data_IF_387638319611
#
_entry.id   IF_387638319611
#
_cell.length_a   1.000
_cell.length_b   1.000
_cell.length_c   1.000
_cell.angle_alpha   90.00
_cell.angle_beta   90.00
_cell.angle_gamma   90.00
#
_symmetry.space_group_name_H-M   'P 1'
#
loop_
_entity.id
_entity.type
_entity.pdbx_description
1 polymer ?
#
# COMPACT_ATOMS: atom_id res chain seq x y z
N UNK A 1 16.37 -27.33 1.69
CA UNK A 1 15.53 -28.90 2.40
C UNK A 1 14.27 -28.77 2.22
N UNK A 2 14.05 -30.03 1.09
CA UNK A 2 12.37 -30.16 0.73
C UNK A 2 12.15 -30.64 2.31
N UNK A 3 10.46 -29.93 2.39
CA UNK A 3 10.16 -29.88 4.11
C UNK A 3 9.68 -31.48 3.55
N UNK A 4 9.48 -32.31 4.70
CA UNK A 4 8.75 -33.30 4.84
C UNK A 4 7.28 -33.42 4.45
N UNK A 5 6.97 -33.95 3.84
CA UNK A 5 4.87 -33.98 3.67
C UNK A 5 4.37 -34.22 4.55
N UNK A 6 3.00 -33.46 5.25
CA UNK A 6 2.40 -33.50 6.39
C UNK A 6 1.48 -34.80 6.07
N UNK A 7 1.27 -35.54 7.06
CA UNK A 7 0.21 -36.57 6.91
C UNK A 7 -1.11 -36.37 6.31
N UNK A 8 -1.37 -35.01 6.64
CA UNK A 8 -2.28 -34.76 5.36
C UNK A 8 -2.33 -34.89 3.95
N UNK A 9 -0.98 -34.15 3.20
CA UNK A 9 -0.86 -34.40 2.11
C UNK A 9 0.10 -35.60 1.26
N UNK A 10 0.28 -36.74 2.83
CA UNK A 10 0.61 -38.13 2.33
C UNK A 10 -0.73 -38.85 2.05
N UNK A 11 -1.83 -38.49 2.71
CA UNK A 11 -3.56 -39.27 2.40
C UNK A 11 -3.97 -38.29 0.93
N UNK A 12 -4.08 -37.20 1.13
CA UNK A 12 -4.07 -36.58 0.07
C UNK A 12 -3.35 -37.27 -1.41
N UNK A 13 -2.06 -37.45 -1.24
CA UNK A 13 -1.78 -37.96 -2.07
C UNK A 13 -2.13 -39.72 -2.61
N UNK A 14 -2.23 -40.30 -1.27
CA UNK A 14 -2.96 -41.79 -1.59
C UNK A 14 -3.93 -41.82 -2.04
N UNK A 15 -4.94 -40.99 -1.98
CA UNK A 15 -6.30 -41.08 -2.33
C UNK A 15 -6.34 -40.28 -3.81
N UNK A 16 -5.63 -39.44 -4.41
CA UNK A 16 -5.33 -38.64 -6.04
C UNK A 16 -4.83 -40.43 -6.69
N UNK A 17 -3.77 -41.12 -6.23
CA UNK A 17 -3.32 -42.11 -6.84
C UNK A 17 -4.39 -43.34 -7.12
N UNK A 18 -5.24 -43.43 -6.19
CA UNK A 18 -6.65 -44.16 -6.00
C UNK A 18 -7.67 -43.57 -7.15
N UNK A 19 -7.44 -42.21 -7.32
CA UNK A 19 -8.69 -41.80 -8.18
C UNK A 19 -8.07 -41.91 -9.41
N UNK A 20 -6.68 -41.49 -9.73
CA UNK A 20 -6.42 -41.55 -11.02
C UNK A 20 -6.34 -42.90 -11.92
N UNK A 21 -6.27 -43.46 -10.83
CA UNK A 21 -6.46 -45.28 -11.45
C UNK A 21 -7.55 -45.46 -12.23
N UNK A 22 -8.61 -44.93 -12.02
CA UNK A 22 -10.35 -45.03 -12.31
C UNK A 22 -9.79 -44.17 -13.65
N UNK A 23 -9.83 -45.16 -14.69
CA UNK A 23 -9.61 -44.40 -16.53
C UNK A 23 -10.66 -43.26 -16.82
N UNK A 24 -11.93 -43.25 -16.26
CA UNK A 24 -13.05 -42.48 -16.23
C UNK A 24 -13.24 -41.41 -15.46
N UNK A 25 -12.73 -41.24 -14.61
CA UNK A 25 -12.57 -40.19 -12.99
C UNK A 25 -13.20 -38.86 -13.44
N UNK A 26 -12.65 -38.33 -14.59
CA UNK A 26 -13.25 -36.84 -15.20
C UNK A 26 -14.19 -36.96 -15.61
N UNK A 27 -14.86 -38.32 -15.72
CA UNK A 27 -16.48 -38.28 -16.70
C UNK A 27 -17.66 -38.15 -15.77
N UNK A 28 -16.83 -38.07 -14.17
CA UNK A 28 -17.85 -38.11 -13.30
C UNK A 28 -17.39 -36.36 -12.53
N UNK A 29 -18.55 -35.92 -11.91
CA UNK A 29 -18.41 -34.52 -11.50
C UNK A 29 -17.99 -34.53 -10.22
N UNK A 30 -18.51 -35.52 -9.52
CA UNK A 30 -17.81 -35.82 -7.98
C UNK A 30 -16.53 -36.35 -7.60
N UNK A 31 -15.65 -36.94 -8.53
CA UNK A 31 -14.42 -37.25 -8.40
C UNK A 31 -13.67 -36.56 -9.04
N UNK A 32 -13.43 -35.47 -10.40
CA UNK A 32 -13.36 -34.06 -10.65
C UNK A 32 -13.42 -33.24 -9.73
N UNK A 33 -14.16 -32.87 -9.06
CA UNK A 33 -14.80 -31.67 -8.05
C UNK A 33 -13.36 -32.52 -6.38
N UNK A 34 -13.32 -33.86 -5.64
CA UNK A 34 -12.41 -34.54 -5.29
C UNK A 34 -10.93 -34.55 -5.71
N UNK A 35 -10.93 -34.39 -6.89
CA UNK A 35 -9.21 -34.51 -7.60
C UNK A 35 -8.87 -32.74 -7.21
N UNK A 36 -9.58 -31.91 -7.20
CA UNK A 36 -9.67 -30.43 -7.21
C UNK A 36 -8.94 -30.19 -5.79
N UNK A 37 -9.96 -30.66 -4.81
CA UNK A 37 -9.57 -30.37 -3.66
C UNK A 37 -8.42 -31.33 -2.71
N UNK A 38 -8.32 -32.62 -3.91
CA UNK A 38 -6.83 -33.07 -3.66
C UNK A 38 -5.28 -32.30 -3.54
N UNK A 39 -5.53 -31.55 -5.11
CA UNK A 39 -4.49 -30.89 -5.52
C UNK A 39 -4.11 -29.59 -4.42
N UNK A 40 -5.49 -28.93 -4.50
CA UNK A 40 -5.05 -27.77 -3.46
C UNK A 40 -4.67 -28.21 -2.36
N UNK A 41 -4.69 -29.34 -1.60
CA UNK A 41 -4.22 -30.16 -0.31
C UNK A 41 -2.81 -29.77 -0.60
N UNK A 42 -2.54 -30.84 -1.30
CA UNK A 42 -1.26 -31.06 -2.21
C UNK A 42 -0.12 -29.62 -2.53
N UNK A 43 -1.04 -29.15 -3.23
CA UNK A 43 -0.05 -27.68 -3.82
C UNK A 43 -1.04 -26.69 -3.11
N UNK A 44 -1.21 -26.21 -1.90
CA UNK A 44 -1.90 -25.11 -1.25
C UNK A 44 -1.40 -24.03 -2.16
N UNK A 45 -1.69 -23.18 -3.09
CA UNK A 45 -1.92 -21.82 -3.44
C UNK A 45 -1.52 -21.12 -2.44
N UNK A 46 -0.18 -20.97 -2.61
CA UNK A 46 0.50 -19.57 -1.67
C UNK A 46 -0.27 -18.46 -2.16
N UNK A 47 -1.14 -18.12 -0.86
CA UNK A 47 -2.28 -17.07 -0.75
C UNK A 47 -1.18 -15.87 -1.23
N UNK A 48 -1.85 -15.47 -2.15
CA UNK A 48 -1.15 -14.67 -3.35
C UNK A 48 -1.72 -13.19 -2.78
N UNK A 49 -0.77 -11.99 -2.27
CA UNK A 49 -0.78 -11.13 -2.30
C UNK A 49 -0.57 -10.40 -3.25
N UNK A 50 -1.76 -9.58 -4.35
CA UNK A 50 -1.05 -8.53 -5.43
C UNK A 50 -0.12 -7.45 -4.94
N UNK A 51 0.15 -7.28 -4.04
CA UNK A 51 0.44 -6.02 -3.64
C UNK A 51 2.56 -6.47 -3.15
N UNK A 52 2.61 -8.10 -3.27
CA UNK A 52 4.29 -8.26 -3.40
C UNK A 52 4.57 -8.87 -4.58
N UNK A 53 3.13 -9.24 -5.73
CA UNK A 53 3.57 -9.36 -6.92
C UNK A 53 3.98 -8.19 -7.76
N UNK A 54 3.57 -6.93 -7.53
CA UNK A 54 4.31 -5.56 -7.85
C UNK A 54 5.31 -5.09 -7.35
N UNK A 55 5.80 -5.24 -6.03
CA UNK A 55 6.91 -4.98 -5.62
C UNK A 55 7.98 -5.85 -6.40
N UNK A 56 7.65 -7.05 -6.28
CA UNK A 56 8.57 -8.16 -7.35
C UNK A 56 9.01 -7.70 -8.32
N UNK A 57 8.00 -7.19 -9.19
CA UNK A 57 8.07 -7.03 -10.46
C UNK A 57 8.69 -5.69 -10.52
N UNK A 58 8.58 -4.23 -9.73
CA UNK A 58 9.41 -3.44 -9.60
C UNK A 58 10.52 -3.56 -9.53
N UNK A 59 10.80 -4.70 -8.01
CA UNK A 59 12.49 -4.87 -8.04
C UNK A 59 13.17 -5.04 -9.08
N UNK A 60 13.02 -6.23 -10.18
CA UNK A 60 13.36 -6.78 -11.39
C UNK A 60 13.81 -5.43 -11.68
N UNK A 61 12.79 -4.63 -12.02
CA UNK A 61 12.80 -3.59 -12.64
C UNK A 61 14.14 -2.74 -12.46
N UNK A 62 14.65 -2.79 -11.25
CA UNK A 62 15.81 -2.23 -10.57
C UNK A 62 17.27 -2.62 -10.48
N UNK A 63 16.49 -4.33 -10.60
CA UNK A 63 18.18 -5.07 -10.74
C UNK A 63 18.37 -5.09 -11.81
N UNK A 64 17.54 -5.16 -13.01
CA UNK A 64 18.26 -5.09 -14.42
C UNK A 64 18.76 -3.68 -14.54
N UNK A 65 18.87 -2.76 -13.88
CA UNK A 65 19.31 -1.13 -14.11
C UNK A 65 20.36 -1.12 -12.73
N UNK A 66 21.39 -1.91 -12.54
CA UNK A 66 22.34 -1.50 -11.18
C UNK A 66 23.13 0.20 -11.63
N UNK A 67 22.98 0.59 -10.25
CA UNK A 67 23.07 1.67 -9.63
C UNK A 67 22.26 2.96 -9.67
N UNK A 68 20.79 2.62 -10.24
CA UNK A 68 19.69 3.55 -10.51
C UNK A 68 18.80 3.23 -9.28
N UNK A 69 18.71 2.21 -8.08
CA UNK A 69 18.27 2.25 -6.87
C UNK A 69 19.08 3.54 -5.94
N UNK A 70 20.47 3.06 -6.31
CA UNK A 70 21.18 3.81 -5.30
C UNK A 70 21.23 5.54 -5.42
N UNK A 71 21.46 5.91 -6.74
CA UNK A 71 21.40 7.36 -7.05
C UNK A 71 19.44 7.54 -6.83
N UNK A 72 18.75 7.25 -6.63
CA UNK A 72 17.35 7.40 -6.56
C UNK A 72 17.41 7.29 -4.80
N UNK A 73 18.33 6.57 -4.14
CA UNK A 73 18.23 7.16 -2.81
C UNK A 73 18.49 8.34 -1.99
N UNK A 74 19.64 8.21 -3.12
CA UNK A 74 20.47 9.18 -2.58
C UNK A 74 20.17 10.83 -2.43
N UNK A 75 19.16 10.83 -4.09
CA UNK A 75 18.23 12.05 -4.48
C UNK A 75 17.01 12.26 -3.50
N UNK A 76 16.24 10.83 -2.85
CA UNK A 76 15.50 11.31 -2.03
C UNK A 76 16.18 11.57 -0.21
N UNK A 77 17.44 10.76 -0.21
CA UNK A 77 18.33 11.98 1.03
C UNK A 77 18.33 13.22 0.90
N UNK A 78 18.64 13.78 -0.26
CA UNK A 78 19.10 15.22 -0.74
C UNK A 78 17.73 15.73 -0.59
N UNK A 79 16.44 15.37 -0.26
CA UNK A 79 15.36 16.28 -0.55
C UNK A 79 14.80 16.72 -1.74
N UNK A 80 15.08 15.88 -2.77
CA UNK A 80 14.49 15.97 -4.21
C UNK A 80 12.93 15.61 -3.97
N UNK A 81 12.30 16.20 -4.60
CA UNK A 81 10.54 16.10 -5.17
C UNK A 81 10.95 14.42 -6.17
N UNK A 82 10.03 13.98 -5.90
CA UNK A 82 9.61 12.39 -6.96
C UNK A 82 9.12 13.03 -8.44
N UNK A 83 9.09 14.67 -8.87
CA UNK A 83 8.74 15.11 -10.01
C UNK A 83 9.94 15.06 -10.43
N UNK A 84 11.13 15.80 -9.77
CA UNK A 84 12.23 16.66 -10.61
C UNK A 84 13.27 14.90 -11.10
N UNK A 85 13.03 13.71 -9.85
CA UNK A 85 13.39 12.38 -9.60
C UNK A 85 13.08 11.76 -11.38
N UNK A 86 11.67 11.86 -11.36
CA UNK A 86 11.13 11.70 -12.58
C UNK A 86 11.17 12.00 -13.97
N UNK A 87 11.93 13.44 -14.19
CA UNK A 87 12.54 14.39 -15.30
C UNK A 87 13.38 13.78 -15.33
N UNK A 88 13.93 13.13 -14.50
CA UNK A 88 15.54 12.75 -15.11
C UNK A 88 15.39 11.02 -15.45
N UNK A 89 14.76 10.00 -15.29
CA UNK A 89 14.50 8.80 -15.24
C UNK A 89 13.65 8.32 -15.82
N UNK A 90 12.60 9.06 -16.26
CA UNK A 90 11.26 8.58 -16.49
C UNK A 90 10.54 7.41 -16.08
N UNK A 91 10.66 7.27 -15.06
CA UNK A 91 9.75 5.90 -14.66
C UNK A 91 8.97 6.19 -13.77
N UNK A 92 8.22 5.01 -13.17
CA UNK A 92 6.93 4.75 -12.29
C UNK A 92 7.23 5.46 -11.10
N UNK A 93 6.22 6.43 -10.62
CA UNK A 93 6.23 6.55 -9.54
C UNK A 93 6.33 5.91 -8.10
N UNK A 94 5.99 4.52 -8.40
CA UNK A 94 5.59 3.16 -7.36
C UNK A 94 7.46 2.85 -7.25
N UNK A 95 8.35 3.01 -8.20
CA UNK A 95 9.27 2.63 -7.65
C UNK A 95 10.02 3.48 -6.91
N UNK A 96 9.56 4.97 -7.13
CA UNK A 96 9.77 5.54 -5.90
C UNK A 96 9.52 5.49 -4.18
N UNK A 97 8.68 4.89 -4.53
CA UNK A 97 8.04 4.76 -2.97
C UNK A 97 8.36 3.04 -2.33
N UNK A 98 8.88 2.38 -3.21
CA UNK A 98 9.45 0.63 -3.34
C UNK A 98 10.82 1.41 -2.27
N UNK A 99 11.54 2.48 -3.54
CA UNK A 99 13.03 2.51 -2.86
C UNK A 99 13.04 3.14 -1.50
N UNK A 100 12.26 4.12 -1.36
CA UNK A 100 11.43 4.62 -0.31
C UNK A 100 11.13 3.78 1.19
N UNK A 101 10.96 3.28 0.76
CA UNK A 101 10.40 1.81 1.59
C UNK A 101 11.29 1.13 2.39
N UNK A 102 12.33 0.56 1.37
CA UNK A 102 13.32 -0.41 1.24
C UNK A 102 14.56 0.35 2.29
N UNK A 103 14.71 1.94 1.70
CA UNK A 103 16.14 2.77 2.44
C UNK A 103 15.09 3.29 3.67
N UNK A 104 14.24 2.91 4.19
CA UNK A 104 13.81 3.62 5.78
C UNK A 104 13.62 5.03 5.55
N UNK A 105 13.71 5.77 4.20
CA UNK A 105 13.48 7.62 4.27
C UNK A 105 12.21 7.64 4.74
N UNK A 106 12.07 9.05 5.54
CA UNK A 106 10.91 9.67 5.59
C UNK A 106 10.56 10.13 4.42
N UNK A 107 8.61 10.46 4.72
CA UNK A 107 8.09 11.10 3.45
C UNK A 107 8.21 12.58 2.88
N UNK A 108 9.23 13.17 2.32
CA UNK A 108 9.08 14.73 2.04
C UNK A 108 8.23 15.42 1.97
N UNK A 109 7.26 15.94 2.72
CA UNK A 109 6.10 16.85 2.06
C UNK A 109 4.69 16.74 2.88
N UNK A 110 4.91 15.45 3.84
CA UNK A 110 3.88 15.41 4.76
C UNK A 110 3.77 16.78 5.91
N UNK A 111 3.00 17.94 5.67
CA UNK A 111 2.96 18.63 6.78
C UNK A 111 2.42 17.59 8.07
N UNK A 112 3.05 17.50 9.13
CA UNK A 112 2.61 17.09 10.26
C UNK A 112 1.31 17.77 10.60
N UNK A 113 -0.08 17.08 10.55
CA UNK A 113 -0.86 17.69 10.85
C UNK A 113 -1.05 17.98 12.17
N UNK A 114 -1.14 19.74 12.87
CA UNK A 114 -1.01 19.97 13.97
C UNK A 114 -2.17 19.61 14.67
N UNK A 115 -1.30 19.56 16.40
CA UNK A 115 -2.57 18.96 17.43
C UNK A 115 -4.04 19.80 17.11
N UNK A 116 -5.29 19.28 17.92
CA UNK A 116 -6.54 20.00 17.79
C UNK A 116 -6.22 21.28 18.61
N UNK A 117 -5.97 21.54 19.19
CA UNK A 117 -5.60 22.51 20.59
C UNK A 117 -5.20 23.92 19.64
N UNK A 118 -4.08 23.02 18.98
CA UNK A 118 -2.63 24.53 18.40
C UNK A 118 -3.78 24.61 17.23
N UNK A 119 -4.36 24.00 16.58
CA UNK A 119 -5.20 24.49 15.56
C UNK A 119 -6.38 25.28 15.40
N UNK A 120 -7.52 24.99 16.64
CA UNK A 120 -8.06 25.79 17.12
C UNK A 120 -7.84 27.26 17.62
N UNK A 121 -6.69 26.82 18.91
CA UNK A 121 -6.28 28.30 18.98
C UNK A 121 -5.88 29.50 18.05
N UNK A 122 -5.05 28.68 16.67
CA UNK A 122 -4.46 29.72 16.01
C UNK A 122 -6.03 29.88 14.90
N UNK A 123 -7.02 29.20 14.73
CA UNK A 123 -7.90 29.46 13.88
C UNK A 123 -8.96 30.26 14.21
N UNK A 124 -9.32 30.16 15.32
CA UNK A 124 -10.48 30.98 16.20
C UNK A 124 -9.68 32.25 16.54
N UNK A 125 -8.44 32.78 17.11
CA UNK A 125 -7.82 33.88 17.57
C UNK A 125 -7.19 34.85 15.84
N UNK A 126 -6.93 33.91 15.23
CA UNK A 126 -6.35 34.88 14.07
C UNK A 126 -6.54 34.69 12.85
N UNK A 127 -7.97 33.81 12.71
CA UNK A 127 -8.57 33.24 11.04
C UNK A 127 -7.91 32.59 10.25
N UNK A 128 -8.24 32.28 9.13
CA UNK A 128 -7.53 31.35 7.89
C UNK A 128 -6.54 31.50 7.66
N UNK A 129 -6.33 32.89 7.76
CA UNK A 129 -5.07 33.43 6.73
C UNK A 129 -3.77 33.11 7.79
N UNK A 130 -4.44 33.91 8.65
CA UNK A 130 -2.98 33.22 9.59
C UNK A 130 -2.46 32.23 9.77
N UNK A 131 -3.74 31.11 10.00
CA UNK A 131 -3.53 29.73 9.98
C UNK A 131 -2.90 29.32 8.92
N UNK A 132 -3.35 29.59 7.50
CA UNK A 132 -2.45 29.15 6.11
C UNK A 132 -1.15 29.47 6.46
N UNK A 133 -1.03 30.77 6.72
CA UNK A 133 0.56 31.52 6.81
C UNK A 133 1.30 30.85 8.02
N UNK A 134 0.67 30.42 9.14
CA UNK A 134 1.71 29.97 10.36
C UNK A 134 1.93 28.30 9.73
N UNK A 135 1.33 27.84 9.13
CA UNK A 135 1.51 26.40 9.00
C UNK A 135 2.15 25.80 7.71
N UNK A 136 1.79 27.23 6.83
CA UNK A 136 2.03 27.09 4.91
C UNK A 136 1.85 26.00 4.43
N UNK A 137 0.49 26.05 4.23
CA UNK A 137 -0.28 24.58 3.97
C UNK A 137 -1.72 25.47 3.02
N UNK A 138 -2.06 24.90 2.01
CA UNK A 138 -3.39 26.03 1.43
C UNK A 138 -4.36 25.52 1.88
N UNK A 139 -5.38 26.51 1.97
CA UNK A 139 -6.47 26.81 2.43
C UNK A 139 -7.91 25.10 2.69
N UNK A 140 -7.45 24.46 1.40
CA UNK A 140 -7.99 23.30 1.32
C UNK A 140 -7.63 21.91 2.72
N UNK A 141 -6.25 21.93 2.72
CA UNK A 141 -5.58 21.70 3.64
C UNK A 141 -6.25 21.84 5.34
N UNK A 142 -6.32 22.88 5.46
CA UNK A 142 -6.70 23.34 6.71
C UNK A 142 -8.44 22.97 6.71
N UNK A 143 -8.98 23.26 5.69
CA UNK A 143 -10.35 23.01 6.13
C UNK A 143 -10.97 20.89 6.20
N UNK A 144 -9.70 20.58 6.02
CA UNK A 144 -10.19 19.33 5.99
C UNK A 144 -9.43 18.85 7.25
N UNK A 145 -8.43 19.25 8.01
CA UNK A 145 -8.24 19.11 9.31
C UNK A 145 -8.92 19.70 10.51
N UNK A 146 -9.65 21.11 9.80
CA UNK A 146 -10.73 21.42 10.73
C UNK A 146 -11.82 20.78 10.99
N UNK A 147 -12.45 20.20 9.46
CA UNK A 147 -13.66 19.20 9.21
C UNK A 147 -13.03 17.80 10.11
N UNK A 148 -12.13 17.43 10.16
CA UNK A 148 -11.03 16.16 10.94
C UNK A 148 -11.42 16.08 12.23
N UNK A 149 -11.37 17.33 12.74
CA UNK A 149 -11.30 17.53 14.56
C UNK A 149 -12.69 18.58 14.76
N UNK A 150 -14.07 17.96 13.98
CA UNK A 150 -15.01 18.44 14.35
C UNK A 150 -14.88 20.02 14.76
N UNK A 151 -14.19 20.99 14.30
CA UNK A 151 -13.85 22.55 14.58
C UNK A 151 -14.97 23.48 13.71
N UNK A 152 -16.01 24.31 14.73
CA UNK A 152 -16.92 24.76 13.50
C UNK A 152 -16.22 25.89 12.62
N UNK A 153 -16.88 25.97 11.08
CA UNK A 153 -16.08 26.75 10.37
C UNK A 153 -16.69 28.00 10.57
N UNK A 154 -16.34 29.12 10.13
CA UNK A 154 -17.30 30.58 10.40
C UNK A 154 -18.48 30.69 9.55
N UNK A 155 -18.48 29.80 8.57
CA UNK A 155 -19.72 29.88 7.75
C UNK A 155 -20.96 29.24 7.92
N UNK A 156 -20.39 28.31 9.48
CA UNK A 156 -21.68 27.09 10.26
C UNK A 156 -21.76 28.13 11.02
N UNK A 157 -20.89 28.68 12.35
CA UNK A 157 -21.15 29.27 13.51
C UNK A 157 -22.29 31.05 12.58
N UNK A 158 -22.34 31.47 11.48
CA UNK A 158 -22.96 31.79 11.17
C UNK A 158 -24.89 31.71 10.67
N UNK A 159 -24.67 30.21 9.57
CA UNK A 159 -25.75 29.86 9.55
C UNK A 159 -26.53 29.71 11.05
N UNK A 160 -25.99 29.16 12.41
CA UNK A 160 -26.55 28.97 13.15
C UNK A 160 -27.28 29.98 14.15
N UNK A 161 -26.69 31.08 14.06
CA UNK A 161 -27.63 32.03 13.99
C UNK A 161 -28.46 32.78 13.67
N UNK A 162 -28.62 32.28 12.46
CA UNK A 162 -29.87 33.14 11.55
C UNK A 162 -31.11 31.85 11.53
N UNK A 163 -31.28 31.14 12.24
CA UNK A 163 -32.42 29.75 12.66
C UNK A 163 -33.23 30.44 14.24
#
# INVERSE_FOLDING_TARGET
>A
MRSRKTPEQQQAWKELLLLINDPEWYLDKVKTKRHKELIEILEPEEQYDPREQESIRLQRYLDARPGMEADIADMLRNGLIYLEIRKKYRIDPKIFSLVRKKHGIEKHGCVKKPSKRELEVCYCQYGLRATVTKFNVSKATIYKWLASYKIPTNKTIQNSKTR
#
